data_IF_412042605901
#
_entry.id   IF_412042605901
#
_cell.length_a   1.000
_cell.length_b   1.000
_cell.length_c   1.000
_cell.angle_alpha   90.00
_cell.angle_beta   90.00
_cell.angle_gamma   90.00
#
_symmetry.space_group_name_H-M   'P 1'
#
loop_
_entity.id
_entity.type
_entity.pdbx_description
1 polymer ?
#
# COMPACT_ATOMS: atom_id res chain seq x y z
N UNK A 1 -4.03 36.39 21.53
CA UNK A 1 -3.15 35.79 21.36
C UNK A 1 -2.63 34.56 20.62
N UNK A 2 -1.85 34.66 19.45
CA UNK A 2 -2.03 33.65 17.97
C UNK A 2 -1.07 32.69 18.94
N UNK A 3 -1.15 31.45 19.56
CA UNK A 3 -0.23 30.64 19.92
C UNK A 3 0.78 29.81 18.85
N UNK A 4 1.86 30.18 18.40
CA UNK A 4 3.10 30.26 17.06
C UNK A 4 3.14 28.44 17.80
N UNK A 5 2.65 27.75 16.94
CA UNK A 5 3.07 26.37 16.91
C UNK A 5 4.47 26.10 16.37
N UNK A 6 5.30 25.51 17.14
CA UNK A 6 6.73 25.25 16.78
C UNK A 6 6.09 24.38 15.35
N UNK A 7 7.48 24.78 14.93
CA UNK A 7 7.35 23.85 13.52
C UNK A 7 7.34 22.34 13.31
N UNK A 8 8.11 22.04 14.35
CA UNK A 8 8.31 20.41 14.25
C UNK A 8 7.05 19.98 14.94
N UNK A 9 5.93 20.65 15.96
CA UNK A 9 4.68 20.04 16.01
C UNK A 9 3.50 20.36 14.92
N UNK A 10 4.14 21.41 14.17
CA UNK A 10 3.42 21.41 13.04
C UNK A 10 3.64 20.38 11.81
N UNK A 11 4.87 19.67 12.06
CA UNK A 11 5.33 18.51 11.27
C UNK A 11 4.96 17.20 11.76
N UNK A 12 4.89 17.08 13.08
CA UNK A 12 4.14 15.87 13.82
C UNK A 12 3.16 15.73 13.64
N UNK A 13 1.90 17.08 13.99
CA UNK A 13 0.64 16.87 13.50
C UNK A 13 0.24 16.33 12.17
N UNK A 14 1.24 17.20 11.47
CA UNK A 14 0.62 16.81 9.65
C UNK A 14 1.23 15.41 9.30
N UNK A 15 2.12 14.83 10.25
CA UNK A 15 2.48 13.01 10.14
C UNK A 15 1.22 12.57 10.44
N UNK A 16 0.69 12.62 11.62
CA UNK A 16 -0.04 12.12 12.19
C UNK A 16 -1.43 11.91 11.60
N UNK A 17 -2.16 13.47 10.95
CA UNK A 17 -2.90 13.52 10.41
C UNK A 17 -2.77 12.68 8.51
N UNK A 18 -1.59 12.51 8.44
CA UNK A 18 -1.56 11.75 6.84
C UNK A 18 -1.00 10.30 6.68
N UNK A 19 -0.80 9.78 8.10
CA UNK A 19 -0.33 8.06 8.71
C UNK A 19 -2.06 7.87 8.92
N UNK A 20 -2.86 8.50 10.06
CA UNK A 20 -4.30 7.88 10.25
C UNK A 20 -5.16 7.79 8.60
N UNK A 21 -4.91 8.74 7.52
CA UNK A 21 -5.71 9.26 6.92
C UNK A 21 -5.43 8.37 5.93
N UNK A 22 -4.20 7.60 5.63
CA UNK A 22 -3.40 6.20 4.93
C UNK A 22 -3.69 4.75 5.50
N UNK A 23 -4.00 5.12 6.88
CA UNK A 23 -4.95 3.91 7.32
C UNK A 23 -6.12 3.51 7.02
N UNK A 24 -6.96 4.96 7.68
CA UNK A 24 -8.66 4.86 7.46
C UNK A 24 -9.22 4.97 5.71
N UNK A 25 -8.25 5.54 5.10
CA UNK A 25 -8.44 5.17 3.41
C UNK A 25 -8.61 3.88 2.71
N UNK A 26 -7.77 2.73 3.13
CA UNK A 26 -7.21 1.85 2.94
C UNK A 26 -8.44 0.26 3.46
N UNK A 27 -9.20 0.99 5.32
CA UNK A 27 -10.13 0.41 5.34
C UNK A 27 -10.91 0.65 4.94
N UNK A 28 -12.16 1.99 4.56
CA UNK A 28 -13.18 2.77 4.52
C UNK A 28 -13.68 3.09 3.23
N UNK A 29 -12.47 3.22 1.80
CA UNK A 29 -12.43 4.18 0.99
C UNK A 29 -12.46 5.83 1.88
N UNK A 30 -12.14 6.50 0.82
CA UNK A 30 -11.85 7.89 0.99
C UNK A 30 -13.01 8.79 0.45
N UNK A 31 -14.30 7.86 0.73
CA UNK A 31 -15.49 8.79 0.27
C UNK A 31 -15.98 8.82 1.30
N UNK A 32 -15.91 7.44 2.23
CA UNK A 32 -16.71 7.38 3.23
C UNK A 32 -16.11 7.93 4.73
N UNK A 33 -14.38 8.04 4.40
CA UNK A 33 -13.55 8.62 5.35
C UNK A 33 -13.41 10.24 5.02
N UNK A 34 -14.50 11.05 5.44
CA UNK A 34 -14.02 12.79 5.22
C UNK A 34 -12.83 13.23 5.89
N UNK A 35 -12.37 14.23 6.01
CA UNK A 35 -11.65 15.05 6.53
C UNK A 35 -11.97 14.94 8.04
N UNK A 36 -13.19 15.26 8.32
CA UNK A 36 -14.17 15.10 9.73
C UNK A 36 -14.00 14.22 10.64
N UNK A 37 -13.92 13.11 9.61
CA UNK A 37 -13.44 11.92 10.52
C UNK A 37 -12.12 11.70 10.35
N UNK A 38 -11.19 11.61 10.01
CA UNK A 38 -9.85 11.61 10.20
C UNK A 38 -8.91 12.23 11.31
N UNK A 39 -9.89 13.77 11.22
CA UNK A 39 -9.22 14.58 12.20
C UNK A 39 -10.24 14.38 13.95
N UNK A 40 -11.24 14.28 13.46
CA UNK A 40 -12.59 13.40 14.66
C UNK A 40 -11.22 12.23 15.31
N UNK A 41 -10.86 11.67 14.98
CA UNK A 41 -9.74 10.20 15.31
C UNK A 41 -8.48 10.95 16.52
N UNK A 42 -8.10 12.05 15.50
CA UNK A 42 -6.81 12.57 16.53
C UNK A 42 -7.39 13.42 17.42
N UNK A 43 -8.52 13.51 17.70
CA UNK A 43 -8.87 15.07 18.83
C UNK A 43 -8.37 16.68 18.18
N UNK A 44 -8.55 16.58 16.86
CA UNK A 44 -8.19 18.05 16.20
C UNK A 44 -9.32 18.28 15.27
N UNK A 45 -9.99 19.41 15.74
CA UNK A 45 -10.74 20.28 14.68
C UNK A 45 -10.48 20.12 13.42
N UNK A 46 -12.04 20.15 12.59
CA UNK A 46 -11.90 19.93 10.98
C UNK A 46 -11.24 21.79 11.05
N UNK A 47 -11.60 22.39 11.21
CA UNK A 47 -10.86 23.66 10.92
C UNK A 47 -9.10 23.90 10.89
N UNK A 48 -8.65 23.10 12.27
CA UNK A 48 -7.17 22.45 11.91
C UNK A 48 -6.43 21.98 10.69
N UNK A 49 -7.33 21.23 9.90
CA UNK A 49 -6.90 20.83 8.57
C UNK A 49 -6.29 21.14 8.12
N UNK A 50 -6.92 22.81 7.64
CA UNK A 50 -6.54 23.51 6.44
C UNK A 50 -4.85 24.11 6.61
N UNK A 51 -4.46 24.12 8.11
CA UNK A 51 -3.13 24.71 8.45
C UNK A 51 -2.14 23.35 7.86
N UNK A 52 -2.45 22.39 7.51
CA UNK A 52 -1.37 21.22 6.91
C UNK A 52 -1.88 20.75 6.26
N UNK A 53 -3.11 20.96 5.18
CA UNK A 53 -3.56 20.86 3.33
C UNK A 53 -4.38 21.40 3.24
N UNK A 54 -3.71 20.97 1.86
CA UNK A 54 -5.15 22.34 1.14
C UNK A 54 -6.41 22.22 0.37
N UNK A 55 -6.45 20.96 0.63
CA UNK A 55 -7.58 20.21 0.15
C UNK A 55 -7.45 18.71 0.24
N UNK A 56 -9.06 18.30 0.40
CA UNK A 56 -9.21 16.83 0.66
C UNK A 56 -8.36 15.84 -0.24
N UNK A 57 -8.21 16.57 -1.23
CA UNK A 57 -7.57 15.89 -2.53
C UNK A 57 -6.03 15.70 -2.19
N UNK A 58 -5.58 17.21 -2.15
CA UNK A 58 -4.02 16.86 -1.70
C UNK A 58 -3.79 15.94 -0.55
N UNK A 59 -4.61 15.58 0.88
CA UNK A 59 -4.43 14.87 1.34
C UNK A 59 -4.52 13.03 1.25
N UNK A 60 -5.51 13.09 0.29
CA UNK A 60 -5.56 11.76 -0.34
C UNK A 60 -4.49 11.38 -1.07
N UNK A 61 -4.32 12.58 -2.23
CA UNK A 61 -3.00 11.89 -2.22
C UNK A 61 -1.89 11.69 -1.90
N UNK A 62 -1.25 12.45 -0.93
CA UNK A 62 -0.36 12.63 0.11
C UNK A 62 -0.39 10.78 1.15
N UNK A 63 -1.70 10.65 1.39
CA UNK A 63 -2.18 9.65 2.59
C UNK A 63 -1.45 8.59 1.41
N UNK A 64 -1.91 8.28 0.28
CA UNK A 64 -2.23 7.03 -0.77
C UNK A 64 -0.62 6.97 -1.33
N UNK A 65 0.47 8.24 -1.08
CA UNK A 65 1.63 8.02 -1.37
C UNK A 65 2.45 7.62 -0.03
N UNK A 66 2.14 7.81 1.04
CA UNK A 66 2.34 7.15 2.06
C UNK A 66 2.01 5.87 2.39
N UNK A 67 1.00 5.83 1.90
CA UNK A 67 0.75 3.75 2.05
C UNK A 67 1.79 2.92 1.25
N UNK A 68 1.76 3.65 -0.11
CA UNK A 68 3.01 3.12 -0.75
C UNK A 68 4.33 3.19 0.00
N UNK A 69 4.79 4.27 0.47
CA UNK A 69 6.05 4.17 0.94
C UNK A 69 6.21 2.92 2.52
N UNK A 70 4.74 3.14 3.21
CA UNK A 70 4.46 2.37 4.28
C UNK A 70 5.17 0.45 3.62
N UNK A 71 4.19 0.47 2.54
CA UNK A 71 4.07 -0.92 2.10
C UNK A 71 5.65 -1.34 1.53
N UNK A 72 6.34 -0.98 0.79
CA UNK A 72 7.42 -0.62 0.16
C UNK A 72 8.21 -0.84 1.48
N UNK A 73 8.54 0.20 2.34
CA UNK A 73 9.37 -0.16 3.69
C UNK A 73 9.02 -1.72 4.47
N UNK A 74 7.87 -1.97 4.80
CA UNK A 74 7.59 -3.64 5.19
C UNK A 74 8.32 -4.85 4.16
N UNK A 75 7.75 -4.81 2.38
CA UNK A 75 8.50 -5.67 1.87
C UNK A 75 9.90 -5.73 1.91
N UNK A 76 10.51 -4.54 1.78
CA UNK A 76 12.23 -4.40 1.61
C UNK A 76 12.37 -4.98 2.84
N UNK A 77 12.30 -4.81 4.04
CA UNK A 77 12.63 -5.32 5.50
C UNK A 77 12.44 -6.50 5.67
N UNK A 78 11.11 -7.73 4.75
CA UNK A 78 10.92 -8.85 4.30
C UNK A 78 11.96 -9.60 3.53
N UNK A 79 12.43 -8.99 2.03
CA UNK A 79 13.41 -9.81 1.34
C UNK A 79 14.86 -9.91 2.02
N UNK A 80 15.19 -8.14 3.19
CA UNK A 80 16.29 -8.60 3.69
C UNK A 80 16.31 -9.46 5.17
N UNK A 81 15.33 -9.81 5.28
CA UNK A 81 15.36 -10.97 6.53
C UNK A 81 15.71 -12.11 5.97
N UNK A 82 14.71 -12.47 4.66
CA UNK A 82 14.92 -13.80 3.98
C UNK A 82 16.12 -14.28 3.90
N UNK A 83 16.03 -15.64 3.63
CA UNK A 83 17.76 -16.00 3.43
C UNK A 83 17.37 -16.29 1.94
N UNK A 84 19.66 -15.93 1.58
CA UNK A 84 19.34 -15.60 -0.09
C UNK A 84 19.14 -16.43 -0.76
N UNK A 85 18.49 -16.28 -1.77
CA UNK A 85 17.61 -16.75 -2.48
C UNK A 85 16.76 -16.74 -2.48
N UNK A 86 16.05 -16.44 -1.29
CA UNK A 86 14.26 -17.20 -0.70
C UNK A 86 13.55 -15.52 -0.68
N UNK A 87 13.96 -14.70 -0.66
CA UNK A 87 14.12 -13.44 -0.81
C UNK A 87 12.33 -12.90 -1.55
N UNK A 88 12.52 -12.80 -2.23
CA UNK A 88 10.72 -12.93 -3.25
C UNK A 88 9.96 -13.66 -3.08
N UNK A 89 10.23 -15.06 -2.56
CA UNK A 89 9.20 -16.31 -1.93
C UNK A 89 8.90 -15.52 -0.79
N UNK A 90 9.95 -14.94 0.29
CA UNK A 90 9.45 -14.32 1.32
C UNK A 90 8.60 -13.14 1.10
N UNK A 91 8.50 -12.40 0.17
CA UNK A 91 7.94 -11.34 -0.71
C UNK A 91 6.67 -11.43 -0.68
N UNK A 92 6.15 -12.61 -1.64
CA UNK A 92 5.05 -12.93 -2.10
C UNK A 92 4.44 -13.63 -1.03
N UNK A 93 4.59 -14.87 -0.19
CA UNK A 93 4.24 -15.08 1.43
C UNK A 93 3.60 -14.01 2.15
N UNK A 94 4.24 -12.92 2.51
CA UNK A 94 3.99 -12.37 3.02
C UNK A 94 3.08 -11.00 2.73
N UNK A 95 2.72 -10.95 1.38
CA UNK A 95 1.79 -10.15 0.76
C UNK A 95 0.14 -11.05 0.41
N UNK A 96 0.55 -12.27 0.41
CA UNK A 96 -0.66 -13.39 0.33
C UNK A 96 -0.23 -13.60 1.45
N UNK A 97 -0.51 -13.39 2.59
CA UNK A 97 -0.65 -14.23 3.79
C UNK A 97 -1.83 -13.49 4.64
N UNK A 98 -2.44 -14.60 5.59
CA UNK A 98 -3.26 -14.37 6.04
C UNK A 98 -4.05 -12.91 7.16
N UNK A 99 -3.04 -12.21 7.38
CA UNK A 99 -2.55 -11.43 8.31
C UNK A 99 -2.61 -9.88 7.40
N UNK A 100 -2.15 -10.32 6.21
CA UNK A 100 -2.40 -9.66 4.91
C UNK A 100 -3.89 -9.02 4.05
N UNK A 101 -4.74 -10.18 4.45
CA UNK A 101 -6.01 -10.11 3.84
C UNK A 101 -6.85 -9.41 5.05
N UNK A 102 -6.83 -9.84 6.46
CA UNK A 102 -7.38 -9.26 7.40
C UNK A 102 -7.07 -8.00 7.54
N UNK A 103 -5.82 -7.22 7.60
CA UNK A 103 -5.57 -5.88 7.63
C UNK A 103 -5.62 -4.87 6.53
N UNK A 104 -6.55 -4.50 6.06
CA UNK A 104 -6.35 -3.70 4.72
C UNK A 104 -5.86 -2.60 5.28
N UNK A 105 -5.99 -1.50 6.36
CA UNK A 105 -5.44 -0.55 6.84
C UNK A 105 -3.74 -0.33 6.62
N UNK A 106 -3.52 -1.64 6.80
CA UNK A 106 -1.97 -1.71 6.98
C UNK A 106 -1.58 -2.78 5.60
N UNK A 107 -2.20 -2.68 4.63
CA UNK A 107 -2.23 -3.44 3.30
C UNK A 107 -1.87 -2.68 2.20
N UNK A 108 -1.96 -2.94 1.30
CA UNK A 108 -1.59 -2.96 -0.49
C UNK A 108 -2.14 -1.85 -0.64
N UNK A 109 -1.78 -0.09 -0.83
CA UNK A 109 -2.77 0.74 -1.40
C UNK A 109 -3.81 0.08 -2.80
N UNK A 110 -2.74 -0.06 -3.41
CA UNK A 110 -4.06 -0.90 -4.72
C UNK A 110 -4.62 -2.09 -4.66
N UNK A 111 -4.49 -2.79 -3.69
CA UNK A 111 -5.40 -3.33 -3.82
C UNK A 111 -6.59 -2.83 -2.77
N UNK A 112 -6.62 -1.90 -2.11
CA UNK A 112 -7.53 -1.30 -1.19
C UNK A 112 -8.16 0.07 -2.12
N UNK A 113 -7.54 0.25 -2.82
CA UNK A 113 -7.74 2.13 -3.28
C UNK A 113 -7.65 1.70 -5.07
N UNK A 114 -7.19 1.30 -5.73
CA UNK A 114 -7.38 0.84 -8.01
C UNK A 114 -8.30 1.90 -7.92
N UNK A 115 -9.45 1.46 -7.73
CA UNK A 115 -10.84 1.84 -8.60
C UNK A 115 -10.88 3.23 -7.85
N UNK A 116 -10.21 4.02 -7.03
CA UNK A 116 -10.58 5.44 -6.64
C UNK A 116 -9.22 6.09 -7.13
N UNK A 117 -8.52 5.40 -7.38
CA UNK A 117 -7.24 5.80 -7.90
C UNK A 117 -7.51 6.50 -9.49
N UNK A 118 -7.74 5.61 -9.90
CA UNK A 118 -8.18 5.16 -11.16
C UNK A 118 -9.31 6.63 -11.89
N UNK A 119 -10.29 6.86 -10.86
CA UNK A 119 -10.87 8.12 -11.03
C UNK A 119 -10.71 9.22 -10.97
N UNK A 120 -9.54 9.45 -10.16
CA UNK A 120 -8.79 10.77 -9.55
C UNK A 120 -8.59 11.41 -10.75
N UNK A 121 -8.88 13.04 -11.06
CA UNK A 121 -7.95 13.68 -11.59
C UNK A 121 -6.53 13.22 -12.32
N UNK A 122 -6.39 13.75 -13.44
CA UNK A 122 -4.94 13.44 -13.92
C UNK A 122 -3.66 13.71 -13.14
N UNK A 123 -3.61 15.11 -12.50
CA UNK A 123 -2.50 15.59 -11.85
C UNK A 123 -2.50 14.55 -10.79
N UNK A 124 -3.40 14.08 -9.81
CA UNK A 124 -3.56 13.51 -8.36
C UNK A 124 -3.03 12.15 -9.41
N UNK A 125 -3.65 11.20 -10.03
CA UNK A 125 -2.68 9.95 -11.10
C UNK A 125 -1.67 10.19 -11.18
N UNK A 126 -0.75 11.00 -11.77
CA UNK A 126 0.32 11.58 -11.92
C UNK A 126 1.24 11.54 -10.55
N UNK A 127 0.66 12.31 -9.29
CA UNK A 127 1.61 12.54 -7.93
C UNK A 127 1.52 10.79 -7.49
N UNK A 128 0.48 10.00 -7.33
CA UNK A 128 0.49 8.52 -6.81
C UNK A 128 1.06 8.19 -7.54
N UNK A 129 1.42 7.61 -9.10
CA UNK A 129 2.00 6.86 -10.05
C UNK A 129 3.77 7.02 -9.19
N UNK A 130 3.88 8.16 -9.41
CA UNK A 130 5.69 8.31 -8.84
C UNK A 130 5.97 7.33 -7.65
N UNK A 131 4.81 7.66 -6.72
CA UNK A 131 5.22 6.91 -5.98
C UNK A 131 4.65 5.76 -5.73
N UNK A 132 3.99 4.75 -6.61
CA UNK A 132 3.47 3.38 -7.28
C UNK A 132 5.02 2.82 -8.09
N UNK A 133 5.66 3.83 -8.51
CA UNK A 133 6.76 3.13 -9.35
C UNK A 133 8.25 3.39 -8.25
N UNK A 134 8.19 4.00 -7.33
CA UNK A 134 9.11 3.94 -6.37
C UNK A 134 9.30 2.79 -5.76
N UNK A 135 7.81 2.49 -5.30
CA UNK A 135 7.82 1.23 -4.31
C UNK A 135 8.25 0.10 -5.46
N UNK A 136 8.43 -0.09 -7.03
CA UNK A 136 8.39 -1.28 -7.39
C UNK A 136 9.92 -1.04 -7.77
N UNK A 137 10.43 -0.23 -8.41
CA UNK A 137 11.91 0.37 -8.34
C UNK A 137 12.66 -0.65 -7.26
N UNK A 138 12.22 0.11 -6.09
CA UNK A 138 12.56 -0.54 -4.61
C UNK A 138 12.66 -2.49 -4.33
N UNK A 139 12.13 -2.63 -5.17
CA UNK A 139 11.37 -4.59 -4.93
C UNK A 139 12.56 -4.49 -6.45
N UNK A 140 13.14 -4.12 -7.39
CA UNK A 140 13.60 -4.74 -8.54
C UNK A 140 14.34 -5.46 -7.94
N UNK A 141 15.71 -5.57 -7.32
CA UNK A 141 16.94 -6.14 -7.05
C UNK A 141 16.53 -8.15 -7.07
N UNK A 142 15.17 -7.92 -6.89
CA UNK A 142 14.48 -9.52 -5.63
C UNK A 142 13.89 -9.57 -7.34
N UNK A 143 13.60 -9.05 -8.27
CA UNK A 143 12.71 -9.69 -9.56
C UNK A 143 13.90 -10.24 -10.49
N UNK A 144 13.23 -11.16 -11.06
CA UNK A 144 13.88 -12.56 -12.20
C UNK A 144 13.87 -11.54 -13.05
N UNK A 145 14.91 -11.75 -14.06
CA UNK A 145 14.44 -10.86 -15.73
C UNK A 145 16.53 -10.82 -15.76
N UNK A 146 16.99 -10.40 -17.11
CA UNK A 146 17.79 -10.32 -17.98
C UNK A 146 18.48 -8.69 -17.82
N UNK A 147 17.49 -7.92 -18.15
CA UNK A 147 16.93 -6.61 -18.32
C UNK A 147 16.44 -5.77 -17.24
N UNK A 148 16.44 -4.37 -16.78
CA UNK A 148 15.86 -3.95 -16.22
C UNK A 148 14.53 -3.75 -16.62
N UNK A 149 14.03 -3.20 -18.11
CA UNK A 149 12.93 -3.24 -18.41
C UNK A 149 12.01 -4.39 -18.52
N UNK A 150 12.78 -5.71 -18.43
CA UNK A 150 12.09 -6.53 -18.65
C UNK A 150 12.03 -7.12 -16.56
N UNK A 151 12.96 -6.80 -15.68
CA UNK A 151 11.97 -6.90 -13.99
C UNK A 151 11.38 -6.11 -14.04
N UNK A 152 11.21 -4.79 -14.79
CA UNK A 152 9.68 -3.90 -14.00
C UNK A 152 8.42 -4.35 -14.67
N UNK A 153 8.52 -4.94 -16.10
CA UNK A 153 7.55 -5.33 -16.92
C UNK A 153 6.89 -6.76 -15.62
N UNK A 154 7.50 -7.67 -15.18
CA UNK A 154 8.06 -8.58 -14.38
C UNK A 154 7.25 -8.26 -12.71
N UNK A 155 7.71 -7.28 -12.03
CA UNK A 155 7.21 -6.46 -11.45
C UNK A 155 5.75 -5.78 -11.04
N UNK A 156 5.76 -5.56 -12.21
CA UNK A 156 4.24 -4.42 -12.37
C UNK A 156 3.52 -6.21 -12.75
N UNK A 157 3.35 -7.20 -13.53
CA UNK A 157 2.84 -8.27 -13.17
C UNK A 157 2.26 -8.72 -11.91
N UNK A 158 3.55 -9.17 -11.17
CA UNK A 158 3.43 -9.69 -9.70
C UNK A 158 2.53 -8.87 -9.38
N UNK A 159 3.26 -7.62 -8.69
CA UNK A 159 2.55 -6.80 -8.05
C UNK A 159 1.22 -6.66 -7.99
N UNK A 160 0.53 -6.48 -9.46
CA UNK A 160 -1.17 -6.36 -9.76
C UNK A 160 -1.42 -7.16 -10.00
N UNK A 161 -1.45 -8.49 -10.10
CA UNK A 161 -2.37 -9.08 -9.73
C UNK A 161 -1.76 -10.12 -8.43
N UNK A 162 -1.38 -10.07 -7.54
CA UNK A 162 -0.98 -10.31 -6.15
C UNK A 162 -2.19 -9.21 -5.76
N UNK A 163 -2.15 -7.82 -6.00
CA UNK A 163 -2.89 -7.36 -5.59
C UNK A 163 -5.04 -7.69 -6.05
N UNK A 164 -4.59 -7.89 -7.19
CA UNK A 164 -6.04 -8.58 -7.65
C UNK A 164 -6.57 -9.77 -6.86
N UNK A 165 -5.56 -10.67 -6.79
CA UNK A 165 -5.98 -11.74 -5.84
C UNK A 165 -6.62 -11.50 -4.40
N UNK A 166 -5.71 -10.55 -3.61
CA UNK A 166 -6.09 -9.82 -2.47
C UNK A 166 -7.83 -9.07 -2.69
N UNK A 167 -8.16 -8.81 -3.72
CA UNK A 167 -9.00 -8.59 -3.89
C UNK A 167 -10.39 -9.25 -4.12
N UNK A 168 -9.99 -10.15 -4.56
CA UNK A 168 -11.22 -11.08 -5.30
C UNK A 168 -11.66 -12.16 -3.89
N UNK A 169 -10.14 -12.45 -2.77
CA UNK A 169 -10.31 -13.45 -2.07
C UNK A 169 -10.85 -12.30 -0.68
N UNK A 170 -10.99 -11.40 -0.62
CA UNK A 170 -11.51 -10.70 0.32
C UNK A 170 -12.93 -10.61 -0.52
N UNK A 171 -13.79 -10.52 -1.34
CA UNK A 171 -14.78 -10.94 -1.68
C UNK A 171 -15.63 -11.95 -1.40
N UNK A 172 -14.79 -13.48 -0.95
CA UNK A 172 -14.91 -14.49 -0.81
C UNK A 172 -15.54 -14.24 0.83
N UNK A 173 -17.13 -14.63 0.71
CA UNK A 173 -17.82 -15.04 2.05
C UNK A 173 -17.19 -16.10 2.79
N UNK A 174 -17.22 -17.42 2.04
CA UNK A 174 -17.04 -18.58 3.01
C UNK A 174 -15.29 -18.53 3.10
N UNK A 175 -15.38 -18.22 4.77
CA UNK A 175 -14.05 -18.54 5.15
C UNK A 175 -12.61 -19.93 4.67
N UNK A 176 -13.23 -20.61 4.21
CA UNK A 176 -12.91 -22.14 3.88
C UNK A 176 -12.32 -21.84 2.48
N UNK A 177 -13.49 -21.36 1.61
CA UNK A 177 -13.33 -20.77 0.20
C UNK A 177 -12.24 -19.69 -0.14
N UNK A 178 -12.20 -18.84 0.92
CA UNK A 178 -11.40 -17.77 0.92
C UNK A 178 -9.79 -18.54 1.50
N UNK A 179 -9.66 -19.34 2.17
CA UNK A 179 -8.36 -19.64 2.31
C UNK A 179 -7.60 -20.63 1.40
N UNK A 180 -8.97 -21.25 1.28
CA UNK A 180 -7.92 -22.35 -0.44
C UNK A 180 -7.24 -20.82 -1.60
N UNK A 181 -8.32 -20.09 -1.88
CA UNK A 181 -8.17 -19.29 -2.74
C UNK A 181 -6.72 -18.55 -3.14
N UNK A 182 -6.73 -18.19 -1.19
CA UNK A 182 -5.24 -17.59 -0.91
C UNK A 182 -4.57 -18.65 -1.60
N UNK A 183 -4.30 -19.73 -0.57
CA UNK A 183 -3.20 -20.53 -0.87
C UNK A 183 -3.14 -21.03 -2.28
N UNK A 184 -3.91 -20.67 -3.16
CA UNK A 184 -3.68 -21.24 -4.60
C UNK A 184 -3.05 -20.19 -5.20
N UNK A 185 -3.68 -18.99 -4.98
CA UNK A 185 -2.95 -17.79 -5.66
C UNK A 185 -1.38 -17.63 -5.19
N UNK A 186 -0.70 -17.73 -3.65
CA UNK A 186 0.29 -17.41 -3.20
C UNK A 186 0.84 -18.49 -3.73
N UNK A 187 1.08 -20.46 -4.07
CA UNK A 187 1.58 -21.30 -4.79
C UNK A 187 1.44 -20.56 -6.27
N UNK A 188 0.95 -20.44 -7.04
CA UNK A 188 1.19 -20.19 -8.46
C UNK A 188 1.80 -18.84 -8.70
N UNK A 189 2.07 -17.50 -7.81
CA UNK A 189 3.19 -16.65 -7.79
C UNK A 189 4.31 -16.94 -7.31
N UNK A 190 4.87 -17.88 -6.34
CA UNK A 190 6.03 -18.84 -5.60
C UNK A 190 6.29 -19.58 -6.94
N UNK A 191 5.42 -20.08 -7.97
CA UNK A 191 5.86 -21.49 -8.90
C UNK A 191 6.45 -20.38 -10.03
N UNK A 192 5.62 -19.19 -10.40
CA UNK A 192 6.13 -18.34 -11.54
C UNK A 192 7.21 -17.84 -11.33
N UNK A 193 7.20 -16.70 -10.17
CA UNK A 193 8.35 -15.88 -9.77
C UNK A 193 9.26 -15.93 -9.11
N UNK A 194 9.18 -16.97 -8.38
CA UNK A 194 10.23 -17.17 -6.91
C UNK A 194 10.98 -18.38 -7.52
N UNK A 195 10.32 -19.43 -8.55
CA UNK A 195 10.65 -20.68 -9.08
C UNK A 195 10.69 -21.63 -7.30
N UNK A 196 11.54 -23.32 -7.78
CA UNK A 196 11.56 -23.65 -6.34
C UNK A 196 13.14 -23.54 -5.88
N UNK A 197 13.22 -23.26 -4.86
CA UNK A 197 14.99 -23.08 -4.72
C UNK A 197 15.38 -24.40 -4.95
N UNK A 198 16.61 -24.62 -6.64
CA UNK A 198 17.65 -25.27 -6.73
C UNK A 198 17.83 -25.85 -5.60
N UNK A 199 18.29 -27.17 -5.78
CA UNK A 199 18.37 -28.38 -4.69
C UNK A 199 19.90 -28.20 -4.48
#
# INVERSE_FOLDING_TARGET
>A
MTVRYPAEQKAETREKILSTAARSFREHGSELNGIGQVMKELGLTKGGFYRHFESKVDLYAAAVARAFEEQSNRLVAVAEAAPKGAELRAVIEQYLSAKHLSAPGAGCPLAALAAEIARQPLEVRKRIQRSMLAHRERMLPWIPGATVEEKRGRAFVLFSGMAGALVAVRAIADPQARERALAAARSFYVETFAGNPTP
#
